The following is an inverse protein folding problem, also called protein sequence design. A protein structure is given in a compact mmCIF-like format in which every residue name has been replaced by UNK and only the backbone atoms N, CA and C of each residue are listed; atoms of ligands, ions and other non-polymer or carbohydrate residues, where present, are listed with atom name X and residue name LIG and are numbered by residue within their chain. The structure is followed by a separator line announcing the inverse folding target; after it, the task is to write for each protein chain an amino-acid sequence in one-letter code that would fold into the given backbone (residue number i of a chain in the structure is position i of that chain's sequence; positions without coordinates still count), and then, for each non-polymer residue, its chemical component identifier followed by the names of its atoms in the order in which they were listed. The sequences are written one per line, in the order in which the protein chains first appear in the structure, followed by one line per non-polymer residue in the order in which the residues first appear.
data_IF_084790920296
#
_entry.id   IF_084790920296
#
_cell.length_a   1.000
_cell.length_b   1.000
_cell.length_c   1.000
_cell.angle_alpha   90.00
_cell.angle_beta   90.00
_cell.angle_gamma   90.00
#
_symmetry.space_group_name_H-M   'P 1'
#
loop_
_entity.id
_entity.type
_entity.pdbx_description
1 polymer ?
#
# COMPACT_ATOMS: atom_id res chain seq x y z
N UNK A 1 15.33 6.85 -7.82
CA UNK A 1 14.58 7.61 -8.44
C UNK A 1 12.80 7.69 -7.54
N UNK A 2 12.81 9.16 -7.77
CA UNK A 2 11.27 9.21 -6.78
C UNK A 2 10.09 8.44 -7.52
N UNK A 3 9.33 7.83 -6.99
CA UNK A 3 8.11 7.18 -7.86
C UNK A 3 7.38 7.97 -8.88
N UNK A 4 7.51 8.59 -10.20
CA UNK A 4 6.71 9.74 -10.58
C UNK A 4 5.68 9.26 -10.83
N UNK A 5 4.87 7.75 -11.53
CA UNK A 5 3.84 7.63 -11.52
C UNK A 5 3.55 6.21 -10.10
N UNK A 6 2.36 6.32 -9.84
CA UNK A 6 2.02 5.15 -9.15
C UNK A 6 0.53 4.46 -9.88
N UNK A 7 0.63 3.56 -9.97
CA UNK A 7 -1.15 2.69 -10.86
C UNK A 7 -1.88 2.93 -9.87
N UNK A 8 -3.04 3.04 -9.88
CA UNK A 8 -4.41 3.55 -9.46
C UNK A 8 -5.17 2.23 -9.69
N UNK A 9 -4.95 1.49 -11.05
CA UNK A 9 -5.81 0.46 -11.30
C UNK A 9 -6.17 0.23 -13.07
N UNK A 10 -8.11 0.94 -13.18
CA UNK A 10 -8.53 0.29 -14.05
C UNK A 10 -9.12 2.06 -14.27
N UNK A 11 -10.12 2.63 -15.40
CA UNK A 11 -10.71 3.79 -15.58
C UNK A 11 -11.75 3.88 -14.18
N UNK A 12 -12.10 3.07 -13.45
CA UNK A 12 -13.36 3.37 -12.41
C UNK A 12 -12.37 3.26 -11.06
N UNK A 13 -10.91 3.03 -11.21
CA UNK A 13 -10.54 3.00 -10.15
C UNK A 13 -9.83 4.37 -10.29
N UNK A 14 -9.54 5.14 -11.55
CA UNK A 14 -9.25 6.45 -11.46
C UNK A 14 -10.41 7.47 -11.26
N UNK A 15 -11.68 7.00 -11.23
CA UNK A 15 -12.56 8.36 -11.17
C UNK A 15 -12.77 8.27 -9.93
N UNK A 16 -13.02 6.87 -9.11
CA UNK A 16 -13.11 6.66 -7.43
C UNK A 16 -11.97 7.70 -6.91
N UNK A 17 -10.33 7.49 -7.57
CA UNK A 17 -9.50 8.47 -6.67
C UNK A 17 -9.90 10.01 -7.23
N UNK A 18 -10.01 10.60 -8.22
CA UNK A 18 -10.41 11.96 -8.62
C UNK A 18 -11.80 12.73 -7.66
N UNK A 19 -12.62 11.62 -7.85
CA UNK A 19 -13.86 12.02 -6.52
C UNK A 19 -13.48 12.14 -5.41
N UNK A 20 -12.58 10.96 -4.80
CA UNK A 20 -12.24 11.33 -3.55
C UNK A 20 -10.88 11.68 -3.11
N UNK A 21 -10.41 12.45 -3.85
CA UNK A 21 -9.40 14.07 -3.88
C UNK A 21 -9.94 15.08 -4.13
N UNK A 22 -11.44 14.96 -4.80
CA UNK A 22 -12.18 16.75 -5.21
C UNK A 22 -11.24 16.89 -6.16
N UNK A 23 -10.74 16.19 -7.38
CA UNK A 23 -9.69 16.42 -8.70
C UNK A 23 -10.55 16.45 -9.59
N UNK A 24 -10.90 17.78 -10.58
CA UNK A 24 -10.92 17.86 -11.74
C UNK A 24 -10.13 16.70 -12.83
N UNK A 25 -10.54 15.94 -13.76
CA UNK A 25 -9.80 15.32 -14.93
C UNK A 25 -8.82 16.52 -15.61
N UNK A 26 -9.46 17.51 -15.85
CA UNK A 26 -9.19 18.42 -16.85
C UNK A 26 -8.06 18.98 -16.31
N UNK A 27 -7.74 19.14 -14.51
CA UNK A 27 -6.59 19.99 -14.31
C UNK A 27 -5.84 19.39 -13.92
N UNK A 28 -5.89 17.88 -13.81
CA UNK A 28 -5.18 16.73 -13.85
C UNK A 28 -4.14 16.01 -14.29
N UNK A 29 -5.24 16.65 -15.79
CA UNK A 29 -4.68 15.53 -17.13
C UNK A 29 -2.94 15.58 -17.79
N UNK A 30 -2.55 16.21 -17.35
CA UNK A 30 -0.82 16.45 -17.33
C UNK A 30 -0.38 15.63 -16.47
N UNK A 31 -0.89 14.82 -14.91
CA UNK A 31 -0.08 14.35 -14.14
C UNK A 31 -0.80 13.04 -14.03
N UNK A 32 -1.71 12.42 -15.23
CA UNK A 32 -2.36 11.21 -15.51
C UNK A 32 -1.69 10.46 -16.69
N UNK A 33 -1.44 9.04 -16.40
CA UNK A 33 -0.80 8.38 -17.98
C UNK A 33 -1.32 7.29 -17.68
N UNK A 34 -0.99 6.02 -18.91
CA UNK A 34 -1.60 5.00 -19.26
C UNK A 34 -0.26 4.01 -19.40
N UNK A 35 -0.67 2.68 -18.93
CA UNK A 35 0.16 1.87 -19.37
C UNK A 35 -0.67 0.38 -20.07
N UNK A 36 -0.17 -0.70 -21.16
CA UNK A 36 -0.97 -1.44 -20.87
C UNK A 36 0.43 -2.52 -20.81
N UNK A 37 0.24 -3.50 -19.87
CA UNK A 37 1.00 -4.62 -19.60
C UNK A 37 0.37 -5.54 -20.75
N UNK A 38 1.91 -6.21 -20.71
CA UNK A 38 1.51 -7.68 -21.48
C UNK A 38 0.47 -8.69 -20.72
N UNK A 39 -0.31 -8.89 -21.87
CA UNK A 39 -1.17 -10.33 -21.28
C UNK A 39 -0.69 -11.68 -21.67
N UNK A 40 -1.97 -12.71 -21.32
CA UNK A 40 -1.57 -14.03 -21.79
C UNK A 40 -1.12 -13.68 -23.19
N UNK A 41 -0.30 -14.55 -23.90
CA UNK A 41 0.42 -14.99 -25.23
C UNK A 41 1.06 -14.10 -25.85
N UNK A 42 1.53 -12.70 -24.99
CA UNK A 42 1.91 -11.31 -25.64
C UNK A 42 0.66 -10.43 -25.87
N UNK A 43 -0.64 -10.38 -26.27
CA UNK A 43 -1.50 -10.08 -26.54
C UNK A 43 -1.58 -8.92 -25.78
N UNK A 44 -1.83 -7.28 -26.02
CA UNK A 44 -1.87 -6.45 -25.04
C UNK A 44 -3.09 -6.84 -23.92
N UNK A 45 -2.66 -6.53 -22.46
CA UNK A 45 -3.18 -6.55 -21.24
C UNK A 45 -4.41 -5.06 -21.21
N UNK A 46 -5.34 -5.61 -20.36
CA UNK A 46 -6.21 -3.79 -19.83
C UNK A 46 -5.14 -2.66 -19.91
N UNK A 47 -5.99 -1.63 -19.73
CA UNK A 47 -4.93 -0.39 -19.75
C UNK A 47 -4.93 -0.19 -17.96
N UNK A 48 -4.14 0.07 -17.77
CA UNK A 48 -3.89 0.36 -16.62
C UNK A 48 -3.42 2.04 -16.48
N UNK A 49 -4.58 2.72 -15.22
CA UNK A 49 -4.01 4.43 -15.08
C UNK A 49 -3.25 4.31 -13.46
N UNK A 50 -2.03 5.20 -14.03
CA UNK A 50 -1.18 6.29 -12.97
C UNK A 50 -1.19 7.45 -12.76
N UNK A 51 -1.17 8.12 -11.39
CA UNK A 51 -1.47 9.27 -11.37
C UNK A 51 0.12 9.91 -10.85
N UNK A 52 0.70 10.93 -10.93
CA UNK A 52 1.88 11.40 -10.44
C UNK A 52 1.53 11.63 -8.92
N UNK A 53 2.91 10.71 -8.62
CA UNK A 53 2.82 10.78 -6.99
C UNK A 53 2.41 12.34 -6.07
N UNK A 54 2.87 13.11 -7.00
CA UNK A 54 2.33 14.64 -6.30
C UNK A 54 0.52 14.81 -6.21
N UNK A 55 -0.41 14.16 -6.35
CA UNK A 55 -1.46 13.97 -6.25
C UNK A 55 -2.00 13.18 -5.08
N UNK A 56 -0.45 11.82 -4.92
CA UNK A 56 -1.29 11.40 -3.79
C UNK A 56 -1.02 11.94 -2.35
N UNK A 57 -1.86 11.78 -1.23
CA UNK A 57 -1.51 12.21 0.33
C UNK A 57 -2.01 11.10 1.09
N UNK A 58 -1.46 11.16 2.17
CA UNK A 58 -1.74 10.32 3.31
C UNK A 58 -3.02 10.20 3.51
N UNK A 59 -3.43 9.28 3.86
CA UNK A 59 -4.85 9.25 4.78
C UNK A 59 -4.53 8.47 6.00
N UNK A 60 -5.18 9.61 6.98
CA UNK A 60 -5.31 8.81 8.52
C UNK A 60 -3.71 9.06 9.24
N UNK A 61 -3.64 7.61 9.79
CA UNK A 61 -2.31 7.51 10.71
C UNK A 61 -1.11 6.75 9.81
N UNK A 62 -1.36 6.60 8.95
CA UNK A 62 -0.19 5.75 7.87
C UNK A 62 -0.11 6.37 6.38
N UNK A 63 1.03 6.69 6.59
CA UNK A 63 1.83 7.66 5.39
C UNK A 63 1.40 6.64 3.88
N UNK A 64 2.39 5.77 3.84
CA UNK A 64 1.26 4.36 2.90
C UNK A 64 -0.03 4.74 2.10
N UNK A 65 -0.80 5.24 2.88
CA UNK A 65 -2.03 4.94 2.48
C UNK A 65 -2.88 6.06 1.79
N UNK A 66 -2.94 5.55 0.75
CA UNK A 66 -2.86 6.67 -0.39
C UNK A 66 -4.52 7.05 -1.04
N UNK A 67 -5.61 6.33 0.11
CA UNK A 67 -6.83 6.51 -0.61
C UNK A 67 -7.43 5.74 0.76
N UNK A 68 -8.52 5.92 1.04
CA UNK A 68 -10.08 5.34 2.25
C UNK A 68 -9.35 3.99 2.25
N UNK A 69 -9.26 3.39 0.52
CA UNK A 69 -9.38 1.89 0.50
C UNK A 69 -8.84 1.60 1.68
N UNK A 70 -7.30 2.23 1.72
CA UNK A 70 -5.94 1.28 1.93
C UNK A 70 -5.77 2.24 3.14
N UNK A 71 -6.11 3.12 3.89
CA UNK A 71 -6.71 3.32 5.33
C UNK A 71 -6.89 2.20 5.67
N UNK A 72 -8.29 1.99 5.49
CA UNK A 72 -8.98 0.97 5.79
C UNK A 72 -8.22 -0.31 5.97
N UNK A 73 -7.69 -1.10 4.97
CA UNK A 73 -7.15 -2.03 5.30
C UNK A 73 -5.86 -1.96 5.96
N UNK A 74 -5.18 -0.82 6.14
CA UNK A 74 -4.23 -0.76 7.38
C UNK A 74 -4.57 -0.70 8.71
N UNK A 75 -5.57 -0.18 9.08
CA UNK A 75 -6.71 -0.59 10.27
C UNK A 75 -6.90 -1.86 10.63
N UNK A 76 -7.32 -2.64 9.15
CA UNK A 76 -7.57 -4.17 9.07
C UNK A 76 -6.29 -4.57 10.46
N UNK A 77 -5.07 -4.47 9.71
CA UNK A 77 -4.03 -4.84 9.71
C UNK A 77 -3.35 -4.52 11.19
N UNK A 78 -3.36 -3.48 11.39
CA UNK A 78 -3.17 -3.18 13.14
C UNK A 78 -3.95 -3.92 13.79
N UNK A 79 -5.64 -4.36 13.78
CA UNK A 79 -6.04 -4.56 14.31
C UNK A 79 -5.81 -6.22 14.77
N UNK A 80 -5.46 -6.83 13.11
CA UNK A 80 -5.01 -8.41 13.53
C UNK A 80 -3.78 -8.58 14.20
N UNK A 81 -3.00 -7.50 14.46
CA UNK A 81 -1.53 -7.06 14.53
C UNK A 81 -1.44 -7.17 16.29
N UNK A 82 -3.14 -6.59 16.86
CA UNK A 82 -3.31 -6.33 18.34
C UNK A 82 -3.92 -7.50 18.65
N UNK A 83 -4.43 -8.14 18.51
CA UNK A 83 -5.60 -9.83 18.62
C UNK A 83 -4.65 -10.24 18.40
N UNK A 84 -3.86 -10.54 17.53
CA UNK A 84 -2.45 -11.85 17.23
C UNK A 84 -1.56 -12.17 18.19
N UNK A 85 -0.65 -11.03 18.35
CA UNK A 85 0.13 -10.97 19.02
C UNK A 85 -0.08 -10.03 20.15
N UNK A 86 -1.24 -9.33 20.47
CA UNK A 86 -1.25 -8.90 22.05
C UNK A 86 -0.67 -7.45 22.51
N UNK A 87 -0.20 -6.82 21.18
CA UNK A 87 0.64 -5.39 21.23
C UNK A 87 -0.44 -4.48 21.35
N UNK A 88 -0.02 -3.22 21.60
CA UNK A 88 -1.02 -2.05 21.47
C UNK A 88 -1.19 -1.45 19.56
N UNK A 89 -2.38 -0.89 19.57
CA UNK A 89 -2.86 -0.37 18.73
C UNK A 89 -2.06 0.66 17.90
N UNK A 90 -1.12 1.47 18.94
CA UNK A 90 -0.31 2.89 18.55
C UNK A 90 1.01 1.71 18.07
N UNK A 91 1.68 0.36 18.32
CA UNK A 91 2.56 -0.22 17.92
C UNK A 91 2.67 -0.68 16.98
N UNK A 92 1.43 -1.48 16.60
CA UNK A 92 0.66 -2.27 14.87
C UNK A 92 1.04 -1.22 14.35
N UNK A 93 0.53 0.00 14.29
CA UNK A 93 0.67 1.47 13.68
C UNK A 93 2.10 1.95 13.26
N UNK A 94 3.11 1.51 13.97
CA UNK A 94 4.51 2.21 14.32
C UNK A 94 5.11 0.74 13.24
N UNK A 95 4.59 0.13 13.33
CA UNK A 95 4.85 -1.22 12.82
C UNK A 95 4.94 -0.96 11.25
N UNK A 96 3.57 -0.85 10.90
CA UNK A 96 3.16 -1.21 9.28
C UNK A 96 3.64 0.21 8.87
N UNK A 97 4.24 1.45 9.52
CA UNK A 97 4.52 2.46 8.88
C UNK A 97 6.16 2.35 9.09
N UNK A 98 6.89 1.49 9.61
CA UNK A 98 8.36 1.16 9.26
C UNK A 98 8.25 0.71 8.25
N UNK A 99 7.11 -0.66 8.21
CA UNK A 99 7.36 -1.69 6.55
C UNK A 99 6.91 -0.81 5.30
N UNK A 100 6.08 -0.31 5.13
CA UNK A 100 5.56 0.41 3.60
C UNK A 100 5.94 1.80 3.97
N UNK A 101 6.43 3.04 4.81
CA UNK A 101 6.60 3.89 5.15
C UNK A 101 7.60 4.87 5.60
N UNK A 102 8.82 3.93 5.39
CA UNK A 102 10.17 4.07 6.03
C UNK A 102 10.68 5.06 4.17
N UNK A 103 10.99 6.15 4.56
CA UNK A 103 11.71 6.84 3.28
C UNK A 103 12.82 5.71 2.62
N UNK A 104 12.72 5.79 1.18
CA UNK A 104 13.58 5.50 0.84
C UNK A 104 14.69 6.73 0.29
N UNK A 105 16.20 6.75 -0.06
CA UNK A 105 17.22 7.51 -0.09
C UNK A 105 16.78 9.03 -0.20
N UNK A 106 15.78 9.59 -0.38
CA UNK A 106 14.98 10.74 -1.17
C UNK A 106 14.51 11.54 -0.09
N UNK A 107 13.93 10.44 1.14
CA UNK A 107 13.44 10.77 2.41
C UNK A 107 12.31 11.69 2.45
N UNK A 108 11.37 11.96 1.09
CA UNK A 108 10.07 13.27 0.96
C UNK A 108 9.18 12.04 1.05
N UNK A 109 8.75 10.68 0.96
CA UNK A 109 7.50 10.50 0.46
C UNK A 109 7.68 8.68 0.78
N UNK A 110 7.04 8.03 1.29
CA UNK A 110 6.82 6.55 2.07
C UNK A 110 7.36 5.77 0.51
N UNK A 111 7.86 4.87 1.36
CA UNK A 111 8.56 3.84 -0.08
C UNK A 111 7.46 3.32 -0.71
N UNK A 112 6.61 2.79 -0.34
CA UNK A 112 4.89 2.42 -1.09
C UNK A 112 3.97 3.27 -0.85
N UNK A 113 3.30 3.48 -1.87
CA UNK A 113 1.65 3.72 -1.94
C UNK A 113 1.25 2.86 -2.22
N UNK A 114 0.12 2.42 -1.23
CA UNK A 114 -1.31 1.67 -1.46
C UNK A 114 -2.24 2.85 -1.83
N UNK A 115 -2.75 2.55 -2.56
CA UNK A 115 -3.64 2.90 -3.90
C UNK A 115 -4.67 2.47 -4.97
N UNK A 116 -5.94 2.30 -5.02
CA UNK A 116 -6.35 1.78 -6.29
C UNK A 116 -6.60 0.11 -6.20
N UNK A 117 -5.80 -0.40 -7.27
CA UNK A 117 -5.96 -1.61 -7.13
C UNK A 117 -4.27 -2.01 -7.00
N UNK A 118 -3.91 -1.80 -5.52
CA UNK A 118 -2.15 -2.30 -5.57
C UNK A 118 -1.56 -3.72 -4.67
N UNK A 119 -0.80 -4.11 -5.02
CA UNK A 119 -0.38 -5.48 -5.17
C UNK A 119 -0.59 -5.94 -3.65
N UNK A 120 -0.69 -4.91 -2.59
CA UNK A 120 -0.73 -5.20 -1.24
C UNK A 120 -2.55 -5.63 -1.20
N UNK A 121 -3.35 -5.47 -1.50
CA UNK A 121 -4.32 -6.17 -1.56
C UNK A 121 -4.48 -7.68 -2.09
N UNK A 122 -3.32 -8.27 -2.42
CA UNK A 122 -3.47 -9.57 -3.04
C UNK A 122 -3.68 -10.54 -1.84
N UNK A 123 -2.57 -9.88 -0.83
CA UNK A 123 -2.45 -10.92 0.48
C UNK A 123 -3.64 -10.11 0.98
N UNK A 124 -3.88 -11.44 2.72
CA UNK A 124 -5.28 -10.57 3.52
C UNK A 124 -4.38 -9.97 4.48
N UNK A 125 -5.03 -9.41 5.65
CA UNK A 125 -4.69 -8.29 6.72
C UNK A 125 -3.90 -9.22 7.64
N UNK A 126 -4.68 -10.71 7.91
CA UNK A 126 -4.11 -11.30 8.98
C UNK A 126 -2.19 -11.74 8.32
N UNK A 127 -2.25 -12.06 6.79
CA UNK A 127 -0.80 -12.48 6.52
C UNK A 127 -0.03 -11.10 6.35
N UNK A 128 -0.30 -9.75 6.32
CA UNK A 128 0.98 -8.82 6.64
C UNK A 128 0.93 -8.30 8.44
N UNK A 129 -0.38 -8.85 8.76
CA UNK A 129 0.18 -9.16 10.56
C UNK A 129 1.55 -9.72 10.70
N UNK A 130 1.34 -11.09 10.28
CA UNK A 130 2.68 -12.04 10.56
C UNK A 130 3.92 -11.63 10.01
N UNK A 131 3.46 -11.25 8.45
CA UNK A 131 5.13 -10.17 7.90
C UNK A 131 5.25 -9.35 8.29
N UNK A 132 4.66 -8.74 8.29
CA UNK A 132 5.53 -7.11 9.33
C UNK A 132 5.19 -7.28 10.94
N UNK A 133 5.28 -8.62 11.36
CA UNK A 133 5.61 -8.95 13.11
C UNK A 133 6.80 -9.33 13.28
N UNK A 134 6.92 -10.33 12.07
CA UNK A 134 8.21 -11.19 12.35
C UNK A 134 9.35 -10.91 11.11
N UNK A 135 8.75 -10.31 10.30
CA UNK A 135 9.97 -10.17 8.63
C UNK A 135 9.34 -11.16 7.84
N UNK A 136 9.90 -10.85 6.87
CA UNK A 136 9.20 -11.36 5.64
C UNK A 136 10.28 -12.75 5.42
N UNK A 137 11.34 -13.02 5.90
CA UNK A 137 12.60 -13.49 5.92
C UNK A 137 12.43 -14.50 7.16
N UNK A 138 11.31 -14.60 7.97
CA UNK A 138 11.46 -15.55 9.22
C UNK A 138 10.67 -16.81 9.36
N UNK A 139 10.10 -16.92 7.95
CA UNK A 139 9.20 -18.12 7.44
C UNK A 139 7.92 -18.49 8.34
N UNK A 140 7.27 -17.25 9.00
CA UNK A 140 6.42 -17.84 10.02
C UNK A 140 5.05 -18.79 9.25
N UNK A 141 5.46 -18.95 8.43
CA UNK A 141 4.16 -19.88 7.19
C UNK A 141 4.72 -21.03 7.57
N UNK A 142 5.58 -21.67 8.01
CA UNK A 142 6.36 -22.94 8.03
C UNK A 142 5.55 -23.47 9.50
N UNK A 143 5.73 -24.85 9.33
CA UNK A 143 5.44 -25.23 10.63
C UNK A 143 6.54 -25.56 11.76
N UNK A 144 6.47 -25.08 13.06
CA UNK A 144 7.15 -25.29 13.71
C UNK A 144 7.18 -24.10 14.95
N UNK A 145 8.06 -24.00 16.38
CA UNK A 145 7.57 -23.00 17.03
C UNK A 145 8.09 -21.42 16.06
N UNK A 146 7.21 -20.72 16.69
CA UNK A 146 6.81 -19.21 16.49
C UNK A 146 8.24 -18.18 15.87
N UNK A 147 8.71 -17.94 15.34
CA UNK A 147 9.85 -17.21 14.99
C UNK A 147 9.93 -16.25 16.51
N UNK A 148 11.13 -16.06 16.25
CA UNK A 148 11.10 -14.19 17.39
C UNK A 148 10.53 -13.17 16.81
N UNK A 149 9.60 -12.07 16.96
CA UNK A 149 9.84 -10.90 16.72
C UNK A 149 10.38 -9.94 15.92
N UNK A 150 10.44 -8.73 15.05
CA UNK A 150 11.00 -7.73 15.34
C UNK A 150 10.59 -7.10 16.10
N UNK A 151 12.46 -6.46 16.68
CA UNK A 151 12.50 -5.62 17.67
C UNK A 151 11.03 -4.20 17.35
N UNK A 152 10.57 -3.64 18.42
CA UNK A 152 9.94 -2.51 18.69
C UNK A 152 10.42 -1.43 17.47
N UNK A 153 9.54 -1.01 16.77
CA UNK A 153 9.63 -0.03 16.11
C UNK A 153 10.73 1.74 17.13
#
# INVERSE_FOLDING_TARGET
MPVAFVCVGYQSDLARFLVEYDLAEEDVRGLITTRTPPGPGGAPGPREYLVHASLLRPHGEFPCAGDAGALSFCRQIADEMATLFGITHQEAVARINRHWSRPGPGGREPRVWIVGLDIAYHETPDFWAHTIYYGHDSHWWVSGPAPAPLPPP
#
